data_IF_170279332089
#
_entry.id   IF_170279332089
#
_cell.length_a   1.000
_cell.length_b   1.000
_cell.length_c   1.000
_cell.angle_alpha   90.00
_cell.angle_beta   90.00
_cell.angle_gamma   90.00
#
_symmetry.space_group_name_H-M   'P 1'
#
loop_
_entity.id
_entity.type
_entity.pdbx_description
1 polymer ?
#
# COMPACT_ATOMS: atom_id res chain seq x y z
N UNK A 1 9.96 11.11 -12.03
CA UNK A 1 8.68 10.91 -12.31
C UNK A 1 8.88 10.49 -13.22
N UNK A 2 7.79 9.45 -13.44
CA UNK A 2 7.70 8.24 -15.05
C UNK A 2 8.92 7.36 -15.11
N UNK A 3 9.26 6.86 -13.78
CA UNK A 3 10.41 5.94 -13.10
C UNK A 3 9.26 4.65 -13.72
N UNK A 4 9.87 3.53 -13.81
CA UNK A 4 9.48 1.82 -14.09
C UNK A 4 10.25 1.45 -13.27
N UNK A 5 9.71 0.42 -12.18
CA UNK A 5 10.37 -0.34 -10.86
C UNK A 5 10.06 -1.45 -11.59
N UNK A 6 10.52 -2.07 -12.18
CA UNK A 6 9.55 -3.51 -12.53
C UNK A 6 10.34 -4.65 -12.42
N UNK A 7 9.91 -6.17 -11.99
CA UNK A 7 10.17 -7.60 -11.96
C UNK A 7 11.65 -7.67 -10.76
N UNK A 8 11.65 -6.49 -9.98
CA UNK A 8 13.18 -6.95 -9.09
C UNK A 8 12.66 -7.65 -7.88
N UNK A 9 13.23 -8.28 -7.46
CA UNK A 9 13.79 -8.52 -5.65
C UNK A 9 14.37 -7.68 -5.09
N UNK A 10 13.22 -7.23 -3.97
CA UNK A 10 14.11 -6.22 -3.21
C UNK A 10 13.47 -7.22 -1.83
N UNK A 11 14.81 -7.52 -1.09
CA UNK A 11 14.35 -8.21 0.49
C UNK A 11 15.09 -7.97 1.13
N UNK A 12 15.04 -8.32 2.72
CA UNK A 12 15.67 -8.04 3.85
C UNK A 12 16.25 -6.68 3.83
N UNK A 13 16.03 -5.37 3.28
CA UNK A 13 16.97 -4.43 3.53
C UNK A 13 16.46 -3.77 4.92
N UNK A 14 17.31 -3.24 5.53
CA UNK A 14 17.07 -2.69 6.71
C UNK A 14 17.05 -3.20 7.98
N UNK A 15 16.93 -4.56 8.11
CA UNK A 15 16.53 -5.96 9.20
C UNK A 15 17.73 -5.14 10.35
N UNK A 16 18.85 -4.37 10.39
CA UNK A 16 19.77 -4.54 11.23
C UNK A 16 19.84 -2.99 11.65
N UNK A 17 19.22 -2.09 11.06
CA UNK A 17 18.88 -0.44 11.42
C UNK A 17 17.62 0.05 11.87
N UNK A 18 16.93 -0.83 11.04
CA UNK A 18 15.02 -0.51 11.03
C UNK A 18 14.59 0.13 10.15
N UNK A 19 14.96 0.30 9.44
CA UNK A 19 14.99 1.54 8.02
C UNK A 19 15.31 1.06 6.58
N UNK A 20 14.36 0.63 6.02
CA UNK A 20 14.57 0.11 4.35
C UNK A 20 13.50 -0.38 4.10
N UNK A 21 12.85 0.01 3.00
CA UNK A 21 11.56 -0.55 2.48
C UNK A 21 11.68 -1.40 1.03
N UNK A 22 10.81 -2.36 0.59
CA UNK A 22 11.27 -3.10 -0.66
C UNK A 22 11.47 -1.53 -1.61
N UNK A 23 10.22 -0.61 -1.88
CA UNK A 23 10.75 -0.21 -2.59
C UNK A 23 10.39 1.44 -1.98
N UNK A 24 10.81 2.28 -2.12
CA UNK A 24 10.55 3.67 -1.08
C UNK A 24 10.11 4.63 -2.76
N UNK A 25 9.08 5.61 -2.53
CA UNK A 25 8.42 6.86 -3.21
C UNK A 25 8.64 8.08 -2.03
N UNK A 26 9.89 8.68 -2.60
CA UNK A 26 9.90 9.87 -1.63
C UNK A 26 10.13 11.12 -2.38
N UNK A 27 9.16 12.16 -1.72
CA UNK A 27 9.24 13.76 -2.25
C UNK A 27 11.06 13.97 -1.87
N UNK A 28 11.32 14.63 -2.20
CA UNK A 28 12.57 15.30 -1.98
C UNK A 28 12.78 16.61 -0.83
N UNK A 29 13.30 17.81 -0.94
CA UNK A 29 12.57 18.99 -0.66
C UNK A 29 11.68 19.73 -0.34
N UNK A 30 11.04 20.50 0.16
CA UNK A 30 9.69 21.29 0.05
C UNK A 30 9.84 21.90 -1.66
N UNK A 31 8.45 21.75 -1.79
CA UNK A 31 7.38 21.54 -3.49
C UNK A 31 8.23 20.58 -4.10
N UNK A 32 9.15 19.62 -3.79
CA UNK A 32 8.97 18.53 -4.55
C UNK A 32 8.55 17.08 -4.93
N UNK A 33 8.47 16.93 -6.45
CA UNK A 33 7.30 16.13 -6.77
C UNK A 33 7.62 14.92 -7.22
N UNK A 34 6.82 13.70 -6.82
CA UNK A 34 6.85 12.54 -7.01
C UNK A 34 6.05 12.03 -7.58
N UNK A 35 6.05 11.72 -8.92
CA UNK A 35 4.61 11.28 -9.76
C UNK A 35 4.41 10.56 -11.10
N UNK A 36 3.72 10.22 -11.14
CA UNK A 36 3.51 8.89 -12.67
C UNK A 36 4.54 7.66 -12.78
N UNK A 37 4.56 7.20 -11.82
CA UNK A 37 6.01 6.26 -11.34
C UNK A 37 4.60 4.85 -11.40
N UNK A 38 5.34 3.79 -11.73
CA UNK A 38 5.27 2.35 -11.82
C UNK A 38 6.12 1.69 -10.87
N UNK A 39 5.78 0.73 -10.70
CA UNK A 39 6.06 -0.25 -9.55
C UNK A 39 5.42 -1.23 -9.74
N UNK A 40 6.27 -2.30 -10.62
CA UNK A 40 5.04 -3.75 -10.86
C UNK A 40 5.98 -4.64 -10.83
N UNK A 41 5.14 -5.60 -10.80
CA UNK A 41 5.64 -7.51 -10.93
C UNK A 41 7.06 -7.63 -9.97
N UNK A 42 6.90 -7.05 -8.75
CA UNK A 42 8.09 -6.69 -7.99
C UNK A 42 7.64 -7.95 -7.01
N UNK A 43 9.08 -8.69 -6.32
CA UNK A 43 8.86 -9.27 -4.97
C UNK A 43 9.43 -8.59 -4.02
N UNK A 44 8.68 -8.50 -3.03
CA UNK A 44 9.27 -7.51 -2.02
C UNK A 44 8.49 -8.22 -0.66
N UNK A 45 9.94 -8.62 -0.13
CA UNK A 45 9.87 -9.49 1.31
C UNK A 45 10.80 -9.34 2.29
N UNK A 46 10.07 -9.30 3.59
CA UNK A 46 11.20 -9.24 4.60
C UNK A 46 11.59 -7.94 5.34
N UNK A 47 11.45 -7.15 4.53
CA UNK A 47 12.17 -5.68 4.65
C UNK A 47 11.94 -5.03 6.19
N UNK A 48 12.26 -4.53 6.60
CA UNK A 48 11.98 -3.58 8.23
C UNK A 48 11.39 -2.92 7.28
N UNK A 49 10.55 -2.34 7.03
CA UNK A 49 9.93 -1.50 6.24
C UNK A 49 8.64 -1.26 5.28
N UNK A 50 7.52 -1.33 5.28
CA UNK A 50 6.59 -1.85 4.59
C UNK A 50 7.51 -1.80 3.08
N UNK A 51 6.91 -3.11 2.07
CA UNK A 51 7.32 -3.71 0.92
C UNK A 51 7.44 -2.38 -0.13
N UNK A 52 6.34 -1.67 0.03
CA UNK A 52 5.97 -0.42 -0.52
C UNK A 52 5.44 0.68 0.49
N UNK A 53 6.89 1.67 0.42
CA UNK A 53 6.53 2.95 1.14
C UNK A 53 6.28 4.57 0.17
N UNK A 54 5.34 5.05 0.17
CA UNK A 54 4.83 6.22 -0.39
C UNK A 54 4.73 7.39 0.62
N UNK A 55 6.02 8.17 0.66
CA UNK A 55 5.77 9.36 1.99
C UNK A 55 6.21 10.78 1.38
N UNK A 56 5.52 11.73 2.06
CA UNK A 56 5.73 13.10 1.76
C UNK A 56 5.85 13.71 3.15
N UNK A 57 6.68 14.22 3.73
CA UNK A 57 6.67 14.90 5.12
C UNK A 57 6.99 16.39 5.11
N UNK A 58 7.42 17.30 4.36
CA UNK A 58 7.30 18.59 4.08
C UNK A 58 6.69 19.57 3.16
N UNK A 59 6.60 20.62 3.29
CA UNK A 59 5.67 21.82 2.51
C UNK A 59 5.34 21.59 1.39
N UNK A 60 4.55 21.35 0.72
CA UNK A 60 3.88 21.38 -0.50
C UNK A 60 4.64 20.14 -1.41
N UNK A 61 4.94 18.80 -0.77
CA UNK A 61 5.48 18.10 -1.48
C UNK A 61 4.33 17.51 -2.12
N UNK A 62 4.54 16.51 -2.97
CA UNK A 62 3.01 15.86 -3.84
C UNK A 62 3.78 14.55 -4.30
N UNK A 63 2.78 13.76 -3.99
CA UNK A 63 3.27 11.90 -4.73
C UNK A 63 1.40 11.71 -5.10
N UNK A 64 1.61 12.24 -6.40
CA UNK A 64 0.48 12.04 -7.42
C UNK A 64 0.88 10.40 -8.32
N UNK A 65 -0.24 10.50 -8.89
CA UNK A 65 -0.39 9.41 -9.51
C UNK A 65 0.79 8.57 -10.40
N UNK A 66 1.03 7.81 -8.82
CA UNK A 66 1.60 6.74 -9.17
C UNK A 66 0.84 5.57 -8.69
N UNK A 67 1.66 4.18 -9.78
CA UNK A 67 0.88 2.67 -9.78
C UNK A 67 1.69 2.20 -9.05
N UNK A 68 0.82 1.44 -7.83
CA UNK A 68 1.65 0.08 -7.90
C UNK A 68 0.94 -1.22 -7.72
N UNK A 69 1.44 -1.80 -9.07
CA UNK A 69 0.31 -2.84 -9.53
C UNK A 69 1.27 -4.11 -9.85
N UNK A 70 0.85 -5.27 -9.56
CA UNK A 70 1.04 -7.24 -9.72
C UNK A 70 2.19 -7.56 -9.04
N UNK A 71 2.70 -6.75 -7.56
CA UNK A 71 3.57 -6.93 -6.80
C UNK A 71 3.16 -8.43 -5.81
N UNK A 72 4.12 -9.17 -5.84
CA UNK A 72 4.27 -10.19 -4.51
C UNK A 72 5.07 -9.10 -3.30
N UNK A 73 3.98 -9.11 -2.50
CA UNK A 73 4.43 -8.51 -0.85
C UNK A 73 4.29 -9.76 0.48
N UNK A 74 5.23 -9.55 1.02
CA UNK A 74 5.02 -10.55 2.31
C UNK A 74 6.04 -10.76 3.67
N UNK A 75 5.76 -10.29 4.95
CA UNK A 75 6.29 -10.18 5.60
C UNK A 75 7.56 -9.10 6.19
N UNK A 76 6.63 -7.68 5.76
CA UNK A 76 7.64 -6.98 5.96
C UNK A 76 7.00 -6.17 6.93
N UNK A 77 8.03 -4.81 7.63
CA UNK A 77 8.07 -4.71 8.82
C UNK A 77 7.11 -3.28 8.93
N UNK A 78 6.73 -2.68 10.47
CA UNK A 78 5.69 -1.55 10.39
C UNK A 78 6.47 -0.28 9.77
N UNK A 79 5.37 0.47 9.45
CA UNK A 79 6.17 2.00 9.17
C UNK A 79 5.41 3.22 10.50
N UNK A 80 6.91 3.38 11.25
CA UNK A 80 6.37 4.43 12.01
C UNK A 80 5.56 5.88 11.90
N UNK A 81 5.98 6.72 10.50
CA UNK A 81 5.74 7.70 10.50
C UNK A 81 4.03 8.07 10.18
N UNK A 82 3.12 6.73 9.59
CA UNK A 82 1.46 6.82 9.46
C UNK A 82 1.20 6.14 11.05
N UNK A 83 2.05 5.94 11.94
CA UNK A 83 1.57 5.20 12.87
C UNK A 83 1.13 3.68 13.26
N UNK A 84 1.63 3.14 12.15
CA UNK A 84 1.33 1.52 11.97
C UNK A 84 2.31 0.91 12.59
N UNK A 85 1.74 0.15 13.46
CA UNK A 85 2.58 -0.46 14.76
C UNK A 85 2.83 -1.95 14.66
N UNK A 86 2.05 -2.74 13.42
CA UNK A 86 2.57 -4.02 13.16
C UNK A 86 2.73 -3.86 11.69
N UNK A 87 3.34 -5.32 10.89
CA UNK A 87 3.90 -5.18 9.94
C UNK A 87 2.69 -4.99 8.66
N UNK A 88 3.06 -4.35 7.87
CA UNK A 88 2.30 -3.58 6.84
C UNK A 88 2.90 -3.67 5.32
N UNK A 89 1.90 -4.45 4.17
CA UNK A 89 2.38 -4.21 3.12
C UNK A 89 2.52 -3.32 2.17
N UNK A 90 1.80 -2.49 2.19
CA UNK A 90 2.26 -1.08 1.41
C UNK A 90 1.68 0.19 2.51
N UNK A 91 1.96 0.97 2.07
CA UNK A 91 1.70 2.52 3.08
C UNK A 91 1.75 3.98 1.62
N UNK A 92 0.84 4.54 2.57
CA UNK A 92 0.63 5.55 1.74
C UNK A 92 0.73 6.79 2.88
N UNK A 93 1.69 7.78 3.08
CA UNK A 93 1.23 8.56 3.89
C UNK A 93 1.65 9.98 3.44
N UNK A 94 0.83 10.95 3.91
CA UNK A 94 1.42 12.84 3.48
C UNK A 94 1.22 12.90 5.26
N UNK A 95 1.97 13.62 5.48
CA UNK A 95 2.02 14.19 6.70
C UNK A 95 1.66 16.07 6.32
N UNK A 96 0.66 15.74 6.18
CA UNK A 96 -0.15 17.22 6.17
C UNK A 96 -0.50 17.73 7.03
N UNK A 97 0.02 17.70 8.21
CA UNK A 97 -0.08 18.86 9.76
C UNK A 97 1.60 19.86 9.19
N UNK A 98 2.60 18.83 8.52
CA UNK A 98 4.56 19.61 8.33
C UNK A 98 3.43 20.16 6.96
N UNK A 99 2.10 20.00 6.83
CA UNK A 99 2.30 20.75 4.62
C UNK A 99 2.30 20.77 4.02
N UNK A 100 2.97 19.43 3.77
CA UNK A 100 2.40 18.22 2.53
C UNK A 100 1.13 18.11 1.93
N UNK A 101 1.27 18.43 0.53
CA UNK A 101 -0.01 18.06 -0.18
C UNK A 101 -0.86 16.75 0.02
N UNK A 102 -1.85 16.17 0.10
CA UNK A 102 -2.60 15.16 0.05
C UNK A 102 -2.02 14.39 -0.91
N UNK A 103 -1.54 13.07 -1.21
CA UNK A 103 -1.48 12.16 -2.24
C UNK A 103 -3.07 12.25 -2.60
N UNK A 104 -2.97 12.30 -4.29
CA UNK A 104 -4.23 11.60 -5.29
C UNK A 104 -3.57 11.17 -6.32
N UNK A 105 -4.16 10.34 -6.89
CA UNK A 105 -4.68 9.14 -8.30
C UNK A 105 -3.63 8.20 -8.02
N UNK A 106 -3.26 7.66 -7.13
CA UNK A 106 -2.38 6.52 -6.90
C UNK A 106 -3.55 5.49 -6.86
N UNK A 107 -2.92 4.53 -7.28
CA UNK A 107 -3.84 3.67 -8.00
C UNK A 107 -2.85 2.06 -6.95
N UNK A 108 -3.29 1.34 -6.23
CA UNK A 108 -3.17 -0.11 -5.65
C UNK A 108 -3.75 -1.36 -6.58
N UNK A 109 -3.01 -1.99 -7.51
CA UNK A 109 -4.09 -3.20 -8.14
C UNK A 109 -3.21 -4.20 -8.20
N UNK A 110 -4.25 -5.22 -8.07
CA UNK A 110 -3.69 -7.06 -8.61
C UNK A 110 -2.43 -7.04 -8.26
N UNK A 111 -2.28 -6.69 -6.64
CA UNK A 111 -0.86 -6.78 -5.85
C UNK A 111 -1.61 -8.01 -4.54
N UNK A 112 -0.72 -9.58 -4.42
CA UNK A 112 -1.11 -10.82 -3.62
C UNK A 112 -0.19 -10.23 -2.50
N UNK A 113 -0.68 -9.71 -1.24
CA UNK A 113 0.06 -9.04 -0.20
C UNK A 113 -0.54 -10.26 0.98
N UNK A 114 0.67 -10.48 1.64
CA UNK A 114 0.32 -11.39 2.89
C UNK A 114 1.24 -11.26 3.94
N UNK A 115 1.13 -12.09 5.42
CA UNK A 115 1.79 -12.62 5.96
C UNK A 115 2.24 -11.23 6.88
N UNK A 116 1.56 -9.70 6.50
CA UNK A 116 1.37 -8.58 6.86
C UNK A 116 0.45 -8.23 8.61
N UNK A 117 0.87 -7.43 9.00
CA UNK A 117 -0.91 -7.02 9.67
C UNK A 117 -1.37 -6.01 9.48
N UNK A 118 -1.12 -5.30 8.22
CA UNK A 118 -2.21 -4.28 7.80
C UNK A 118 -1.39 -4.69 6.23
N UNK A 119 -2.40 -5.17 5.36
CA UNK A 119 -1.87 -5.37 3.76
C UNK A 119 -1.81 -4.27 3.45
N UNK A 120 -2.69 -2.82 2.87
CA UNK A 120 -2.64 -1.76 2.77
C UNK A 120 -3.29 -0.47 3.81
N UNK A 121 -2.18 0.13 4.24
CA UNK A 121 -2.15 1.26 5.09
C UNK A 121 -2.54 2.71 4.43
N UNK A 122 -3.14 3.34 4.64
CA UNK A 122 -3.38 5.03 3.47
C UNK A 122 -3.86 6.16 4.81
N UNK A 123 -2.76 6.98 5.21
CA UNK A 123 -2.87 8.03 5.70
C UNK A 123 -2.58 9.13 5.10
N UNK A 124 -3.80 9.70 4.15
CA UNK A 124 -3.84 11.02 3.24
C UNK A 124 -5.11 11.57 3.33
N UNK A 125 -5.50 12.95 3.47
CA UNK A 125 -6.82 13.28 3.08
C UNK A 125 -7.46 13.37 1.49
N UNK A 126 -6.20 12.97 0.32
CA UNK A 126 -6.62 12.52 -0.74
C UNK A 126 -7.55 11.16 -1.10
N UNK A 127 -7.85 11.10 -2.28
CA UNK A 127 -8.42 9.31 -2.78
C UNK A 127 -7.27 9.11 -3.02
N UNK A 128 -7.79 7.34 -2.71
CA UNK A 128 -6.65 6.24 -2.91
C UNK A 128 -7.35 5.21 -3.88
N UNK A 129 -7.04 4.61 -4.99
CA UNK A 129 -7.44 3.54 -5.57
C UNK A 129 -7.17 2.05 -5.44
N UNK A 130 -7.25 1.17 -4.66
CA UNK A 130 -7.54 0.60 -4.00
C UNK A 130 -8.22 -0.79 -4.10
N UNK A 131 -8.08 -1.55 -5.74
CA UNK A 131 -8.98 -2.82 -6.12
C UNK A 131 -8.29 -3.79 -6.66
N UNK A 132 -8.39 -5.16 -7.07
CA UNK A 132 -8.49 -5.82 -7.56
C UNK A 132 -7.18 -6.95 -7.03
N UNK A 133 -6.72 -6.54 -5.50
CA UNK A 133 -5.66 -6.74 -4.83
C UNK A 133 -6.15 -8.49 -4.14
N UNK A 134 -5.37 -8.99 -4.01
CA UNK A 134 -5.62 -10.05 -3.15
C UNK A 134 -4.97 -9.81 -1.78
N UNK A 135 -6.07 -9.30 -0.32
CA UNK A 135 -5.98 -9.20 0.64
C UNK A 135 -5.40 -10.60 1.44
N UNK A 136 -4.68 -10.96 2.77
CA UNK A 136 -4.70 -12.40 3.15
C UNK A 136 -4.56 -12.19 5.18
N UNK A 137 -4.70 -10.76 5.59
CA UNK A 137 -4.83 -10.60 7.08
C UNK A 137 -5.99 -9.67 7.36
N UNK A 138 -5.99 -9.74 8.89
CA UNK A 138 -6.67 -9.67 9.51
C UNK A 138 -7.61 -8.37 8.92
N UNK A 139 -6.68 -7.20 8.95
CA UNK A 139 -6.57 -6.08 8.10
C UNK A 139 -6.29 -6.08 6.86
N UNK A 140 -6.70 -5.85 5.97
CA UNK A 140 -6.83 -5.96 4.23
C UNK A 140 -6.52 -4.72 4.19
N UNK A 141 -7.14 -3.32 4.76
CA UNK A 141 -7.41 -1.96 4.02
C UNK A 141 -7.52 -1.31 5.86
N UNK A 142 -6.70 -0.29 6.06
CA UNK A 142 -6.66 0.57 7.35
C UNK A 142 -6.61 1.82 6.56
N UNK A 143 -7.97 2.78 6.73
CA UNK A 143 -7.67 4.33 6.52
C UNK A 143 -7.46 5.24 7.48
N UNK A 144 -6.03 5.40 7.97
CA UNK A 144 -5.48 6.50 9.01
C UNK A 144 -5.95 7.41 8.78
N UNK A 145 -5.85 7.92 7.36
CA UNK A 145 -6.62 9.68 6.87
C UNK A 145 -7.84 9.48 7.08
N UNK A 146 -7.90 11.00 6.31
CA UNK A 146 -9.39 11.66 6.11
C UNK A 146 -10.63 11.63 4.42
N UNK A 147 -9.10 11.12 3.82
CA UNK A 147 -9.62 11.12 2.24
C UNK A 147 -10.39 9.35 2.01
N UNK A 148 -11.18 9.38 1.19
CA UNK A 148 -11.75 8.12 0.24
C UNK A 148 -10.59 6.49 -0.07
N UNK A 149 -11.26 5.60 -0.06
CA UNK A 149 -10.45 4.80 -0.26
C UNK A 149 -11.37 3.66 -0.99
N UNK A 150 -11.81 3.63 -2.73
CA UNK A 150 -11.66 2.82 -3.44
C UNK A 150 -11.20 1.38 -3.45
N UNK A 151 -11.77 0.77 -2.46
CA UNK A 151 -11.57 -0.74 -2.34
C UNK A 151 -12.38 -1.63 -2.78
N UNK A 152 -12.83 -1.47 -4.24
CA UNK A 152 -14.08 -2.52 -4.63
C UNK A 152 -13.13 -3.69 -5.92
N UNK A 153 -13.91 -4.83 -5.46
CA UNK A 153 -13.02 -5.61 -6.36
C UNK A 153 -11.72 -6.54 -5.75
N UNK A 154 -11.48 -6.15 -4.70
CA UNK A 154 -10.70 -6.85 -4.04
C UNK A 154 -11.04 -7.98 -3.91
N UNK A 155 -10.15 -9.18 -3.49
CA UNK A 155 -10.51 -10.36 -2.37
C UNK A 155 -9.99 -10.20 -1.06
N UNK A 156 -10.86 -10.46 -0.47
CA UNK A 156 -10.74 -10.53 1.08
C UNK A 156 -10.09 -11.79 2.21
N UNK A 157 -9.86 -12.60 1.63
CA UNK A 157 -9.13 -13.64 1.87
C UNK A 157 -9.91 -14.96 1.77
N UNK A 158 -11.64 -14.68 1.48
CA UNK A 158 -12.55 -15.69 1.48
C UNK A 158 -13.50 -14.89 1.12
N UNK A 159 -14.97 -15.83 -0.10
CA UNK A 159 -16.12 -15.40 -0.24
C UNK A 159 -17.04 -14.76 -0.08
N UNK A 160 -17.12 -14.17 1.71
CA UNK A 160 -17.96 -13.67 2.24
C UNK A 160 -17.87 -11.91 2.18
N UNK A 161 -16.71 -11.37 1.77
CA UNK A 161 -16.48 -10.27 1.74
C UNK A 161 -15.50 -9.72 2.82
N UNK A 162 -15.15 -8.40 3.20
CA UNK A 162 -14.01 -7.84 3.94
C UNK A 162 -15.06 -8.07 6.10
N UNK A 163 -14.56 -8.38 6.51
CA UNK A 163 -14.60 -7.95 7.98
C UNK A 163 -15.72 -9.14 8.49
N UNK A 164 -16.41 -10.08 7.78
CA UNK A 164 -16.91 -11.84 8.05
C UNK A 164 -15.72 -12.50 8.90
N UNK A 165 -16.37 -13.53 10.00
CA UNK A 165 -15.58 -14.14 10.32
C UNK A 165 -14.13 -14.86 8.93
N UNK A 166 -13.28 -14.89 9.60
CA UNK A 166 -11.99 -15.40 9.19
C UNK A 166 -11.82 -14.63 7.63
N UNK A 167 -12.19 -13.58 6.99
CA UNK A 167 -11.42 -12.55 6.43
C UNK A 167 -11.01 -11.34 6.64
N UNK A 168 -10.18 -11.43 5.72
CA UNK A 168 -9.72 -9.67 6.13
C UNK A 168 -10.38 -8.77 6.00
N UNK A 169 -10.02 -7.94 7.18
CA UNK A 169 -11.15 -6.62 6.97
C UNK A 169 -10.67 -4.90 6.86
N UNK A 170 -11.49 -4.65 6.80
CA UNK A 170 -11.58 -3.18 6.81
C UNK A 170 -11.51 -2.50 8.45
N UNK A 171 -10.51 -1.01 8.47
CA UNK A 171 -10.38 -0.62 9.65
C UNK A 171 -10.58 1.10 9.03
N UNK A 172 -11.03 1.69 10.13
CA UNK A 172 -11.22 3.66 9.80
C UNK A 172 -12.24 3.56 9.16
N UNK A 173 -12.56 4.84 8.09
CA UNK A 173 -13.88 5.46 7.38
C UNK A 173 -13.33 5.78 6.47
N UNK A 174 -14.43 5.96 5.30
CA UNK A 174 -14.50 6.28 3.77
C UNK A 174 -13.62 5.45 3.24
N UNK A 175 -13.87 3.89 3.19
CA UNK A 175 -13.36 2.76 2.67
C UNK A 175 -14.59 2.48 1.81
N UNK A 176 -14.64 2.26 0.41
CA UNK A 176 -16.00 1.63 -0.16
C UNK A 176 -15.48 0.34 -0.49
N UNK A 177 -15.02 -0.90 0.07
CA UNK A 177 -15.20 -2.18 0.10
C UNK A 177 -16.26 -2.86 -1.15
N UNK A 178 -17.40 -2.71 -1.61
CA UNK A 178 -17.83 -3.39 -2.44
C UNK A 178 -18.52 -2.84 -3.82
N UNK A 179 -18.40 -3.73 -4.77
CA UNK A 179 -18.58 -5.14 -4.84
C UNK A 179 -17.05 -5.75 -4.20
N UNK A 180 -17.27 -7.31 -4.12
CA UNK A 180 -15.70 -7.48 -3.63
C UNK A 180 -15.67 -8.86 -4.72
N UNK A 181 -14.20 -9.46 -4.94
CA UNK A 181 -13.97 -10.86 -5.44
C UNK A 181 -14.08 -11.43 -4.79
N UNK A 182 -15.04 -13.15 -5.05
CA UNK A 182 -15.76 -13.90 -4.49
C UNK A 182 -13.99 -15.01 -4.64
N UNK A 183 -13.56 -14.81 -5.57
CA UNK A 183 -12.15 -16.12 -5.51
C UNK A 183 -10.92 -14.86 -5.74
N UNK A 184 -9.60 -15.08 -5.45
CA UNK A 184 -8.40 -14.47 -5.51
C UNK A 184 -8.76 -13.96 -6.92
N UNK A 185 -7.70 -12.40 -7.37
CA UNK A 185 -7.29 -12.19 -8.56
C UNK A 185 -6.45 -13.69 -9.50
N UNK A 186 -6.83 -13.44 -10.16
CA UNK A 186 -6.49 -14.89 -11.11
C UNK A 186 -5.40 -14.11 -12.24
N UNK A 187 -5.07 -12.85 -12.27
CA UNK A 187 -4.25 -12.20 -13.00
C UNK A 187 -2.30 -12.24 -12.85
N UNK A 188 -2.22 -12.67 -11.86
CA UNK A 188 -0.42 -13.25 -11.67
C UNK A 188 -0.64 -15.21 -11.87
N UNK A 189 -0.30 -15.59 -13.23
CA UNK A 189 -0.09 -16.62 -13.60
C UNK A 189 1.51 -16.60 -12.95
N UNK A 190 1.69 -17.78 -11.53
CA UNK A 190 2.91 -18.02 -11.13
C UNK A 190 2.55 -18.69 -9.60
N UNK A 191 2.44 -19.72 -9.81
CA UNK A 191 2.27 -20.58 -8.50
C UNK A 191 2.91 -20.09 -7.38
N UNK A 192 2.35 -20.47 -6.16
CA UNK A 192 3.08 -20.14 -5.03
C UNK A 192 3.88 -21.49 -4.55
#
# INVERSE_FOLDING_TARGET
YHNTITENVSSSNGLSTGEGAGVGLFAGPPGAQTWGNVVSDNTLNDNALPGVTMHSHTPFQKLNDNLIVGNRISGNGPDPDPGTTVPTGIDVFADEASGAAPITGTVISQNVIRNEGIDIAVATSGGVDAHLNSLFRPVGIDNLGTGSVNATENWWQCFHGPGTNGCSGVTGTGVDSTPWLTEPFSGINGGF
#
